data_IF_318628821296
#
_entry.id   IF_318628821296
#
_cell.length_a   1.000
_cell.length_b   1.000
_cell.length_c   1.000
_cell.angle_alpha   90.00
_cell.angle_beta   90.00
_cell.angle_gamma   90.00
#
_symmetry.space_group_name_H-M   'P 1'
#
loop_
_entity.id
_entity.type
_entity.pdbx_description
1 polymer ?
#
# COMPACT_ATOMS: atom_id res chain seq x y z
N UNK A 1 -0.86 -0.62 -10.95
CA UNK A 1 -0.78 0.95 -11.03
C UNK A 1 0.15 1.41 -9.48
N UNK A 2 0.36 0.67 -8.34
CA UNK A 2 1.53 1.25 -7.42
C UNK A 2 2.77 0.99 -7.92
N UNK A 3 3.32 0.14 -8.53
CA UNK A 3 4.61 0.02 -9.16
C UNK A 3 4.98 1.35 -10.30
N UNK A 4 3.66 1.55 -11.23
CA UNK A 4 4.08 2.27 -12.32
C UNK A 4 3.86 3.87 -11.77
N UNK A 5 3.18 4.28 -10.83
CA UNK A 5 3.14 5.15 -10.20
C UNK A 5 4.43 5.54 -9.42
N UNK A 6 4.83 4.66 -8.77
CA UNK A 6 6.26 4.72 -8.16
C UNK A 6 7.40 4.64 -9.08
N UNK A 7 7.68 3.94 -10.02
CA UNK A 7 8.47 4.30 -11.35
C UNK A 7 8.42 5.56 -12.24
N UNK A 8 6.86 6.23 -11.81
CA UNK A 8 6.94 7.40 -12.58
C UNK A 8 7.72 8.45 -11.36
N UNK A 9 7.80 8.80 -10.25
CA UNK A 9 8.27 9.58 -9.18
C UNK A 9 10.00 9.67 -9.49
N UNK A 10 10.37 8.68 -9.82
CA UNK A 10 11.71 8.35 -10.14
C UNK A 10 12.73 7.86 -8.46
N UNK A 11 12.12 8.58 -7.52
CA UNK A 11 12.27 8.31 -5.99
C UNK A 11 12.74 7.19 -5.62
N UNK A 12 12.06 5.96 -5.78
CA UNK A 12 12.12 4.70 -5.30
C UNK A 12 12.16 3.90 -6.37
N UNK A 13 12.96 2.88 -6.08
CA UNK A 13 13.19 1.43 -6.95
C UNK A 13 12.57 0.37 -6.53
N UNK A 14 12.06 -0.62 -7.51
CA UNK A 14 11.66 -1.85 -6.62
C UNK A 14 13.17 -3.43 -6.74
N UNK A 15 12.81 -3.42 -5.33
CA UNK A 15 14.38 -4.43 -5.25
C UNK A 15 14.02 -5.78 -4.75
N UNK A 16 12.49 -5.81 -4.43
CA UNK A 16 12.11 -7.57 -3.72
C UNK A 16 10.87 -7.41 -3.51
N UNK A 17 10.09 -8.50 -3.28
CA UNK A 17 8.83 -9.25 -3.09
C UNK A 17 8.30 -10.13 -3.17
N UNK A 18 6.74 -9.98 -2.61
CA UNK A 18 5.95 -11.75 -2.63
C UNK A 18 5.02 -11.04 -3.46
N UNK A 19 4.46 -12.10 -4.74
CA UNK A 19 4.43 -11.95 -5.81
C UNK A 19 3.19 -12.38 -6.01
N UNK A 20 2.70 -13.38 -5.15
CA UNK A 20 1.32 -14.13 -5.25
C UNK A 20 1.35 -14.94 -4.56
N UNK A 21 0.45 -15.91 -4.05
CA UNK A 21 0.48 -17.30 -3.34
C UNK A 21 0.95 -18.62 -4.63
N UNK A 22 0.91 -18.27 -5.51
CA UNK A 22 2.03 -19.30 -6.61
C UNK A 22 3.56 -18.51 -6.83
N UNK A 23 4.25 -19.64 -6.24
CA UNK A 23 5.62 -19.10 -6.33
C UNK A 23 6.49 -19.16 -7.41
N UNK A 24 6.05 -19.93 -8.36
CA UNK A 24 6.10 -20.23 -9.77
C UNK A 24 5.84 -19.02 -10.74
N UNK A 25 4.25 -18.65 -10.54
CA UNK A 25 3.98 -17.57 -11.20
C UNK A 25 4.61 -15.88 -10.32
N UNK A 26 5.25 -16.19 -9.29
CA UNK A 26 5.60 -14.74 -8.61
C UNK A 26 6.98 -14.68 -9.16
N UNK A 27 7.80 -15.68 -9.20
CA UNK A 27 9.21 -15.63 -9.57
C UNK A 27 9.22 -15.34 -11.24
N UNK A 28 8.84 -15.90 -12.31
CA UNK A 28 8.25 -15.35 -13.61
C UNK A 28 7.92 -14.13 -13.26
N UNK A 29 7.25 -13.52 -12.55
CA UNK A 29 6.45 -12.21 -12.51
C UNK A 29 7.83 -11.32 -12.01
N UNK A 30 8.68 -11.87 -11.16
CA UNK A 30 9.69 -11.06 -10.64
C UNK A 30 11.09 -10.67 -11.17
N UNK A 31 11.31 -11.75 -12.62
CA UNK A 31 12.23 -11.66 -13.38
C UNK A 31 11.57 -10.90 -14.74
N UNK A 32 10.37 -10.96 -15.40
CA UNK A 32 9.76 -9.87 -15.82
C UNK A 32 9.83 -8.75 -16.08
N UNK A 33 10.13 -8.64 -14.29
CA UNK A 33 10.05 -6.67 -14.00
C UNK A 33 11.44 -6.22 -13.36
N UNK A 34 12.73 -7.08 -13.51
CA UNK A 34 14.14 -6.38 -13.51
C UNK A 34 14.24 -7.26 -11.65
N UNK A 35 13.42 -7.63 -11.24
CA UNK A 35 13.50 -8.32 -9.60
C UNK A 35 14.45 -9.48 -9.92
N UNK A 36 15.44 -8.98 -8.60
CA UNK A 36 16.79 -10.12 -8.28
C UNK A 36 16.22 -11.53 -7.92
N UNK A 37 16.58 -12.74 -8.40
CA UNK A 37 16.32 -14.09 -8.41
C UNK A 37 15.88 -14.46 -6.69
N UNK A 38 17.20 -14.26 -6.46
CA UNK A 38 17.18 -13.96 -4.53
C UNK A 38 15.91 -13.15 -3.99
N UNK A 39 15.30 -12.24 -4.50
CA UNK A 39 14.28 -11.18 -3.55
C UNK A 39 13.10 -11.48 -3.99
N UNK A 40 12.42 -12.51 -4.74
CA UNK A 40 11.51 -13.18 -5.01
C UNK A 40 11.08 -14.43 -4.10
N UNK A 41 10.32 -13.50 -2.93
CA UNK A 41 9.76 -14.27 -1.22
C UNK A 41 8.82 -15.48 -1.88
N UNK A 42 8.55 -16.34 -1.34
CA UNK A 42 7.18 -16.74 -0.67
C UNK A 42 5.88 -16.63 -0.38
N UNK A 43 6.80 -15.81 0.82
CA UNK A 43 5.52 -15.02 1.87
C UNK A 43 6.35 -13.79 2.64
N UNK A 44 5.53 -13.40 3.29
CA UNK A 44 5.94 -12.38 4.13
C UNK A 44 7.21 -12.66 5.32
N UNK A 45 7.43 -13.83 5.54
CA UNK A 45 7.70 -14.27 6.84
C UNK A 45 9.56 -14.17 6.29
N UNK A 46 9.55 -15.36 4.85
CA UNK A 46 10.46 -15.24 4.42
C UNK A 46 11.29 -14.29 3.75
N UNK A 47 10.53 -12.95 3.10
CA UNK A 47 10.77 -11.87 2.90
C UNK A 47 11.43 -10.76 3.99
N UNK A 48 10.92 -10.78 5.40
CA UNK A 48 11.40 -10.20 6.32
C UNK A 48 12.65 -10.91 6.56
N UNK A 49 12.80 -12.21 6.96
CA UNK A 49 14.17 -13.34 6.97
C UNK A 49 15.13 -12.65 6.49
N UNK A 50 14.79 -12.60 4.97
CA UNK A 50 15.71 -12.40 4.00
C UNK A 50 16.37 -10.91 3.62
N UNK A 51 15.51 -10.06 3.90
CA UNK A 51 15.94 -8.77 4.24
C UNK A 51 16.82 -8.48 5.25
N UNK A 52 16.59 -8.82 6.44
CA UNK A 52 17.45 -8.56 7.67
C UNK A 52 18.70 -8.90 7.95
N UNK A 53 19.17 -9.94 6.54
CA UNK A 53 20.37 -10.43 6.60
C UNK A 53 20.94 -9.40 5.93
N UNK A 54 20.41 -8.38 5.11
CA UNK A 54 21.11 -7.61 3.97
C UNK A 54 22.14 -6.52 5.01
N UNK A 55 22.70 -5.86 4.09
CA UNK A 55 23.58 -4.75 4.74
C UNK A 55 22.26 -3.47 4.56
N UNK A 56 22.36 -2.48 5.62
CA UNK A 56 21.58 -1.42 5.98
C UNK A 56 21.19 -0.86 4.48
N UNK A 57 22.42 -0.45 3.86
CA UNK A 57 21.90 0.55 2.34
C UNK A 57 21.89 -1.11 1.14
N UNK A 58 21.35 -2.27 1.27
CA UNK A 58 20.71 -3.28 0.41
C UNK A 58 19.41 -3.56 0.78
N UNK A 59 19.07 -3.21 2.09
CA UNK A 59 17.69 -3.49 2.93
C UNK A 59 16.35 -2.81 2.03
N UNK A 60 15.23 -3.41 1.97
CA UNK A 60 13.90 -2.32 1.54
C UNK A 60 13.88 -1.91 2.89
N UNK A 61 13.50 -0.44 2.66
CA UNK A 61 13.13 0.93 3.64
C UNK A 61 11.23 0.45 3.32
N UNK A 62 10.59 0.45 2.22
CA UNK A 62 9.15 0.33 2.11
C UNK A 62 8.47 -0.18 1.83
N UNK A 63 7.59 -0.79 1.76
CA UNK A 63 6.63 -1.76 1.64
C UNK A 63 5.42 -1.36 1.12
N UNK A 64 4.44 -1.66 0.22
CA UNK A 64 3.97 -1.66 -0.51
C UNK A 64 2.76 -2.78 -0.38
N UNK A 65 1.56 -2.80 0.50
CA UNK A 65 0.38 -4.02 0.71
C UNK A 65 -1.20 -3.49 -0.29
N UNK A 66 -0.48 -4.94 -1.20
CA UNK A 66 -2.07 -4.86 -1.76
C UNK A 66 -2.76 -6.05 -2.13
N UNK A 67 -2.73 -6.82 -0.52
CA UNK A 67 -3.51 -7.48 -0.34
C UNK A 67 -4.97 -7.42 -0.08
N UNK A 68 -5.61 -8.83 0.00
CA UNK A 68 -6.91 -8.94 0.60
C UNK A 68 -7.06 -7.96 1.83
N UNK A 69 -8.21 -7.67 2.05
CA UNK A 69 -8.50 -6.71 3.28
C UNK A 69 -8.09 -6.68 4.47
N UNK A 70 -8.21 -8.38 5.14
CA UNK A 70 -8.27 -8.90 5.95
C UNK A 70 -6.94 -9.48 6.55
N UNK A 71 -6.29 -9.18 5.38
CA UNK A 71 -4.67 -9.26 6.05
C UNK A 71 -3.96 -7.70 5.97
N UNK A 72 -4.28 -6.69 5.40
CA UNK A 72 -3.99 -5.74 6.01
C UNK A 72 -3.41 -5.24 7.32
N UNK A 73 -4.06 -5.23 8.16
CA UNK A 73 -4.17 -5.38 9.72
C UNK A 73 -2.66 -6.32 10.39
N UNK A 74 -2.27 -7.67 10.33
CA UNK A 74 -1.75 -8.52 10.56
C UNK A 74 -0.19 -8.59 9.84
N UNK A 75 -0.36 -7.72 8.20
CA UNK A 75 0.95 -7.92 7.53
C UNK A 75 1.50 -6.09 8.21
N UNK A 76 0.81 -5.16 7.93
CA UNK A 76 1.19 -3.78 8.63
C UNK A 76 2.11 -4.22 9.84
N UNK A 77 1.18 -4.53 10.90
CA UNK A 77 1.69 -4.70 11.85
C UNK A 77 3.20 -5.51 11.97
N UNK A 78 3.16 -6.58 11.26
CA UNK A 78 4.45 -7.11 11.57
C UNK A 78 5.64 -6.76 10.59
N UNK A 79 5.19 -5.58 9.60
CA UNK A 79 6.24 -5.05 8.79
C UNK A 79 6.51 -3.79 9.46
N UNK A 80 5.89 -3.11 10.76
CA UNK A 80 6.06 -1.86 11.89
C UNK A 80 7.22 -2.62 12.63
N UNK A 81 6.95 -3.74 13.02
CA UNK A 81 8.14 -4.53 13.97
C UNK A 81 9.42 -4.44 13.56
N UNK A 82 9.52 -5.01 12.10
CA UNK A 82 10.72 -4.72 11.27
C UNK A 82 11.05 -3.29 10.88
N UNK A 83 10.60 -2.04 11.27
CA UNK A 83 11.11 -1.03 10.99
C UNK A 83 10.92 -0.87 9.93
N UNK A 84 10.12 -1.07 8.88
CA UNK A 84 9.91 -0.88 7.68
C UNK A 84 8.49 0.18 7.59
N UNK A 85 8.62 1.35 6.76
CA UNK A 85 7.71 1.48 6.34
C UNK A 85 6.69 1.45 5.70
N UNK A 86 5.70 1.75 5.61
CA UNK A 86 4.42 0.79 4.95
C UNK A 86 3.32 1.78 4.04
N UNK A 87 2.88 1.32 2.94
CA UNK A 87 2.02 2.11 2.33
C UNK A 87 1.14 0.88 1.23
N UNK A 88 -0.35 1.23 2.48
CA UNK A 88 -1.28 -0.19 2.65
C UNK A 88 -2.17 0.40 1.33
N UNK A 89 -3.35 -0.60 0.97
CA UNK A 89 -3.99 -0.29 0.02
C UNK A 89 -5.25 -0.52 1.29
N UNK A 90 -6.30 0.81 0.81
CA UNK A 90 -7.47 0.94 1.70
C UNK A 90 -8.67 -0.55 1.56
N UNK A 91 -9.26 -0.89 2.74
CA UNK A 91 -8.69 -0.04 3.71
C UNK A 91 -7.58 -0.70 4.57
N UNK A 92 -7.16 0.19 5.51
CA UNK A 92 -5.80 -0.18 6.54
C UNK A 92 -6.49 -1.41 7.19
N UNK A 93 -7.91 -1.43 8.55
CA UNK A 93 -7.62 -2.36 8.99
C UNK A 93 -9.45 -2.39 8.83
N UNK A 94 -9.64 -3.42 9.22
CA UNK A 94 -11.09 -3.91 9.37
C UNK A 94 -12.08 -3.15 10.59
N UNK A 95 -11.56 -2.27 11.59
CA UNK A 95 -11.56 -1.66 12.52
C UNK A 95 -10.83 -0.70 13.12
N UNK A 96 -11.60 0.42 13.50
CA UNK A 96 -10.72 1.50 14.23
C UNK A 96 -10.11 1.54 15.54
N UNK A 97 -10.34 0.30 15.97
CA UNK A 97 -9.42 -0.29 17.15
C UNK A 97 -8.22 -0.95 16.27
N UNK A 98 -7.62 -1.47 15.38
CA UNK A 98 -6.94 -1.80 14.94
C UNK A 98 -6.11 -0.70 14.19
N UNK A 99 -6.85 0.42 13.43
CA UNK A 99 -6.41 1.30 12.86
C UNK A 99 -5.12 1.82 14.38
N UNK A 100 -5.82 2.56 15.21
CA UNK A 100 -5.29 2.63 15.92
C UNK A 100 -4.23 2.73 16.89
N UNK A 101 -4.33 1.40 16.74
CA UNK A 101 -3.23 0.50 17.33
C UNK A 101 -1.77 0.52 16.50
N UNK A 102 -1.88 0.25 15.05
CA UNK A 102 -0.75 0.72 13.94
C UNK A 102 -0.41 1.76 13.86
N UNK A 103 -1.20 2.77 14.39
CA UNK A 103 -1.13 4.53 14.42
C UNK A 103 0.35 4.30 15.91
N UNK A 104 -0.07 3.93 15.89
CA UNK A 104 0.73 3.89 18.23
C UNK A 104 1.94 3.36 17.61
N UNK A 105 1.71 1.45 17.21
CA UNK A 105 2.78 1.15 16.76
C UNK A 105 3.59 2.04 16.10
N UNK A 106 3.32 2.31 14.75
CA UNK A 106 4.25 3.65 13.73
C UNK A 106 4.67 4.43 14.33
N UNK A 107 4.28 5.22 15.39
CA UNK A 107 5.34 6.25 16.53
C UNK A 107 5.78 5.63 16.73
N UNK A 108 6.00 4.88 18.21
CA UNK A 108 6.87 4.36 18.97
C UNK A 108 7.91 3.22 17.96
N UNK A 109 7.76 2.76 17.00
CA UNK A 109 8.40 2.37 15.78
C UNK A 109 9.37 3.44 15.05
N UNK A 110 9.11 4.82 15.09
CA UNK A 110 9.69 5.72 14.39
C UNK A 110 9.23 5.48 13.05
N UNK A 111 8.19 4.51 12.75
CA UNK A 111 7.77 4.09 10.71
C UNK A 111 6.47 4.95 10.65
N UNK A 112 6.43 5.12 9.19
CA UNK A 112 5.39 5.66 8.30
C UNK A 112 4.72 4.73 8.06
N UNK A 113 3.08 5.05 8.04
CA UNK A 113 2.09 4.55 7.61
C UNK A 113 1.53 5.20 6.48
N UNK A 114 1.53 5.02 4.87
CA UNK A 114 0.72 5.47 3.95
C UNK A 114 -0.68 5.15 3.72
N UNK A 115 -1.63 5.16 3.46
CA UNK A 115 -2.64 5.15 3.27
C UNK A 115 -3.10 4.74 1.58
N UNK A 116 -3.93 4.13 0.78
CA UNK A 116 -4.00 4.41 -1.01
C UNK A 116 -5.64 5.06 -0.85
N UNK A 117 -5.34 6.09 -0.02
CA UNK A 117 -6.60 7.08 -0.18
C UNK A 117 -6.75 8.24 -1.87
N UNK A 118 -6.42 7.59 -2.69
CA UNK A 118 -6.15 8.37 -4.30
C UNK A 118 -6.74 9.58 -4.29
N UNK A 119 -8.05 9.62 -4.03
CA UNK A 119 -9.09 10.33 -4.19
C UNK A 119 -8.41 12.17 -3.91
N UNK A 120 -7.97 11.92 -2.65
CA UNK A 120 -6.41 13.07 -1.54
C UNK A 120 -5.55 13.40 -2.91
N UNK A 121 -4.96 12.83 -4.10
CA UNK A 121 -4.19 12.92 -4.84
C UNK A 121 -5.00 13.86 -5.89
N UNK A 122 -6.61 14.46 -6.00
CA UNK A 122 -6.84 14.44 -7.55
C UNK A 122 -6.77 16.22 -7.84
N UNK A 123 -6.03 16.63 -8.36
CA UNK A 123 -6.20 18.36 -8.59
C UNK A 123 -7.04 18.67 -8.27
N UNK A 124 -8.14 18.69 -8.93
CA UNK A 124 -9.33 19.38 -7.91
C UNK A 124 -9.35 19.49 -6.99
N UNK A 125 -9.53 18.04 -6.25
CA UNK A 125 -9.23 17.71 -4.50
C UNK A 125 -8.22 19.22 -3.82
N UNK A 126 -7.32 18.91 -4.54
CA UNK A 126 -5.98 20.12 -4.07
C UNK A 126 -5.97 21.43 -4.13
N UNK A 127 -7.09 21.64 -5.11
CA UNK A 127 -7.12 23.26 -5.92
C UNK A 127 -8.71 23.69 -5.04
N UNK A 128 -9.23 22.79 -4.32
CA UNK A 128 -10.63 22.83 -3.30
C UNK A 128 -10.15 23.06 -1.78
N UNK A 129 -9.26 22.28 -1.69
CA UNK A 129 -8.52 22.60 -0.41
C UNK A 129 -7.84 23.64 -0.33
N UNK A 130 -7.17 24.42 -1.21
CA UNK A 130 -6.46 25.56 -1.30
C UNK A 130 -7.57 26.83 -1.34
N UNK A 131 -8.37 26.70 -2.00
CA UNK A 131 -9.13 27.57 -1.63
C UNK A 131 -9.97 27.91 -0.77
N UNK A 132 -10.48 26.74 0.21
CA UNK A 132 -11.02 26.37 1.50
C UNK A 132 -9.75 27.23 2.08
N UNK A 133 -8.80 26.82 2.42
CA UNK A 133 -7.85 27.29 3.07
C UNK A 133 -7.21 28.73 3.07
N UNK A 134 -7.58 29.61 2.00
CA UNK A 134 -7.39 30.84 1.51
C UNK A 134 -8.56 31.43 1.86
N UNK A 135 -9.48 30.86 2.38
CA UNK A 135 -10.78 32.05 2.75
C UNK A 135 -11.89 32.39 1.70
N UNK A 136 -11.79 31.75 0.50
CA UNK A 136 -12.46 32.32 -0.83
C UNK A 136 -13.88 31.63 -0.88
N UNK A 137 -14.37 31.28 -0.17
CA UNK A 137 -15.96 31.18 -0.24
C UNK A 137 -16.40 31.35 1.31
N UNK A 138 -15.43 31.72 2.21
CA UNK A 138 -15.58 32.20 3.81
C UNK A 138 -15.63 30.52 4.51
N UNK A 139 -16.57 30.77 5.58
CA UNK A 139 -17.15 29.16 6.06
C UNK A 139 -17.94 27.90 5.39
N UNK A 140 -17.54 27.29 5.08
CA UNK A 140 -18.14 26.22 4.75
C UNK A 140 -19.63 25.74 5.36
N UNK A 141 -20.80 25.58 4.92
CA UNK A 141 -21.69 26.11 5.28
C UNK A 141 -22.41 24.19 5.11
N UNK A 142 -22.24 23.62 3.91
CA UNK A 142 -22.48 22.32 3.60
C UNK A 142 -21.60 21.81 2.42
N UNK A 143 -21.63 20.39 2.70
CA UNK A 143 -20.60 19.90 1.75
C UNK A 143 -21.46 18.50 1.56
N UNK A 144 -22.01 18.39 0.01
CA UNK A 144 -22.80 17.88 -0.84
C UNK A 144 -22.14 16.35 -1.90
N UNK A 145 -21.75 15.15 -1.32
CA UNK A 145 -20.47 14.31 -2.10
C UNK A 145 -21.58 12.98 -2.50
N UNK A 146 -21.30 12.81 -3.79
CA UNK A 146 -21.84 11.76 -4.25
C UNK A 146 -20.74 10.73 -4.79
N UNK A 147 -21.32 9.58 -4.53
CA UNK A 147 -20.28 8.50 -5.08
C UNK A 147 -20.55 7.17 -5.79
N UNK A 148 -21.07 7.64 -7.02
CA UNK A 148 -21.77 6.17 -7.66
C UNK A 148 -20.84 5.32 -8.19
N UNK A 149 -21.06 4.33 -7.42
CA UNK A 149 -20.10 2.93 -7.31
C UNK A 149 -20.73 1.61 -8.48
N UNK A 150 -20.90 1.55 -9.75
CA UNK A 150 -21.16 0.47 -10.13
C UNK A 150 -20.44 -0.48 -10.31
N UNK A 151 -21.51 -1.77 -9.19
CA UNK A 151 -20.93 -3.51 -9.10
C UNK A 151 -20.96 -3.59 -10.83
N UNK A 152 -20.04 -4.36 -10.91
CA UNK A 152 -19.77 -4.57 -12.41
C UNK A 152 -20.53 -6.02 -12.48
N UNK A 153 -21.61 -5.51 -12.71
CA UNK A 153 -22.50 -7.32 -13.37
C UNK A 153 -22.39 -8.03 -14.50
N UNK A 154 -21.51 -7.97 -15.19
CA UNK A 154 -20.85 -8.08 -16.40
C UNK A 154 -20.50 -9.74 -16.06
N UNK A 155 -19.73 -9.53 -14.96
CA UNK A 155 -18.80 -11.21 -14.53
C UNK A 155 -19.33 -12.22 -13.99
N UNK A 156 -20.57 -11.83 -13.38
CA UNK A 156 -20.92 -12.78 -12.12
C UNK A 156 -22.30 -14.08 -12.90
N UNK A 157 -22.96 -13.20 -13.67
CA UNK A 157 -23.82 -13.98 -14.47
C UNK A 157 -23.49 -15.14 -15.28
N UNK A 158 -21.83 -15.48 -14.94
CA UNK A 158 -21.27 -16.85 -16.30
C UNK A 158 -20.99 -18.20 -15.24
N UNK A 159 -20.64 -17.47 -13.95
CA UNK A 159 -20.42 -18.20 -12.62
C UNK A 159 -21.27 -18.35 -11.86
N UNK A 160 -22.10 -19.22 -12.24
CA UNK A 160 -23.34 -19.64 -11.08
C UNK A 160 -22.70 -20.12 -9.67
N UNK A 161 -23.21 -19.38 -9.04
CA UNK A 161 -22.66 -19.27 -7.08
C UNK A 161 -23.43 -18.94 -6.81
N UNK A 162 -24.77 -19.13 -6.33
CA UNK A 162 -25.69 -18.67 -5.46
C UNK A 162 -25.25 -18.54 -4.21
N UNK A 163 -25.76 -17.06 -3.91
CA UNK A 163 -25.49 -16.72 -2.44
C UNK A 163 -25.88 -17.43 -1.24
N UNK A 164 -24.81 -17.41 -0.70
CA UNK A 164 -24.49 -17.51 0.76
C UNK A 164 -23.61 -16.51 1.41
N UNK A 165 -23.99 -15.81 2.40
CA UNK A 165 -22.94 -15.10 3.09
C UNK A 165 -21.59 -15.58 3.78
N UNK A 166 -20.86 -15.12 3.58
CA UNK A 166 -19.34 -15.13 4.36
C UNK A 166 -18.69 -15.93 3.14
N UNK A 167 -17.67 -15.57 2.81
CA UNK A 167 -16.40 -16.15 2.56
C UNK A 167 -15.69 -14.77 1.57
N UNK A 168 -14.56 -14.72 2.21
CA UNK A 168 -13.29 -13.57 1.67
C UNK A 168 -12.47 -14.64 0.51
N UNK A 169 -13.07 -14.59 -0.94
CA UNK A 169 -11.81 -14.81 -1.96
C UNK A 169 -11.72 -14.44 -2.75
N UNK A 170 -10.71 -13.45 -3.12
CA UNK A 170 -9.69 -12.54 -4.07
C UNK A 170 -8.76 -13.25 -3.92
N UNK A 171 -8.21 -14.09 -4.59
CA UNK A 171 -6.77 -15.07 -4.58
C UNK A 171 -6.29 -13.97 -5.72
N UNK A 172 -5.44 -12.92 -5.07
CA UNK A 172 -4.67 -12.21 -6.34
C UNK A 172 -3.76 -11.69 -5.03
N UNK A 173 -3.03 -11.96 -4.37
CA UNK A 173 -1.73 -11.53 -3.42
C UNK A 173 -0.72 -10.87 -4.45
N UNK A 174 -0.41 -9.53 -4.25
CA UNK A 174 0.38 -8.49 -4.75
C UNK A 174 1.25 -7.34 -3.87
N UNK A 175 2.00 -8.00 -3.09
CA UNK A 175 2.96 -6.86 -2.85
C UNK A 175 4.05 -6.58 -3.60
N UNK A 176 4.25 -5.29 -3.65
CA UNK A 176 5.30 -4.36 -4.32
C UNK A 176 6.12 -3.19 -3.48
N UNK A 177 7.43 -3.55 -3.25
CA UNK A 177 8.00 -2.98 -2.42
C UNK A 177 9.40 -2.09 -2.92
N UNK A 178 9.62 -0.78 -2.21
CA UNK A 178 10.09 0.68 -2.77
C UNK A 178 11.85 0.53 -2.12
N UNK A 179 12.71 0.99 -2.74
CA UNK A 179 13.49 1.85 -1.87
C UNK A 179 13.75 2.75 -2.44
N UNK A 180 14.29 3.65 -1.55
CA UNK A 180 14.38 5.47 -1.81
C UNK A 180 15.43 5.29 -2.67
N UNK A 181 15.52 6.15 -3.97
CA UNK A 181 17.41 6.39 -4.27
C UNK A 181 17.90 8.32 -3.79
N UNK A 182 18.85 8.28 -3.49
CA UNK A 182 19.73 9.85 -2.75
C UNK A 182 19.41 10.76 -2.01
N UNK A 183 20.65 11.19 -1.38
CA UNK A 183 20.86 12.02 -0.61
C UNK A 183 20.53 13.50 -0.31
N UNK A 184 20.38 14.22 0.85
CA UNK A 184 20.08 15.80 1.12
C UNK A 184 19.52 16.79 -0.16
N UNK A 185 18.49 17.00 0.77
CA UNK A 185 18.07 18.82 0.91
C UNK A 185 17.41 18.40 2.02
N UNK A 186 18.10 19.56 3.49
CA UNK A 186 17.23 19.86 4.29
C UNK A 186 15.71 20.56 3.96
N UNK A 187 14.77 20.42 4.29
CA UNK A 187 13.81 21.31 5.02
C UNK A 187 13.49 21.48 6.40
N UNK A 188 13.54 22.18 7.03
CA UNK A 188 13.55 22.69 8.19
C UNK A 188 12.53 23.76 7.90
N UNK A 189 11.22 23.47 8.40
CA UNK A 189 10.01 24.30 8.69
C UNK A 189 10.17 25.30 9.69
N UNK A 190 10.51 26.26 9.11
CA UNK A 190 10.00 27.75 9.99
C UNK A 190 8.46 27.66 9.69
#
# INVERSE_FOLDING_TARGET
>A
MHRAAVMLSGEFELRAGVFGTDQARGRAFAERIGVAAGRSYADLEEMLAGESRRAPGERIEVVSVLTPNHLHFPMVDRLLDAGLHVFCEKPLSLSVVEALALERKAVTRGCQVGVAHTYTGYPMVRQMRALIAGGAIGAVQKIDVQYYQGLDQSRDARRGTARRGVASRSRTLRAQLLHRRYRRTCFRSG
#
